data_IF_211618874028
#
_entry.id   IF_211618874028
#
_cell.length_a   1.000
_cell.length_b   1.000
_cell.length_c   1.000
_cell.angle_alpha   90.00
_cell.angle_beta   90.00
_cell.angle_gamma   90.00
#
_symmetry.space_group_name_H-M   'P 1'
#
loop_
_entity.id
_entity.type
_entity.pdbx_description
1 polymer ?
#
# COMPACT_ATOMS: atom_id res chain seq x y z
N UNK A 1 1.06 -33.06 -13.36
CA UNK A 1 1.40 -31.58 -12.88
C UNK A 1 0.33 -30.89 -12.10
N UNK A 2 -0.57 -30.25 -11.03
CA UNK A 2 -1.36 -29.92 -10.60
C UNK A 2 -0.87 -28.97 -11.36
N UNK A 3 -1.89 -28.16 -11.76
CA UNK A 3 -1.69 -26.43 -12.47
C UNK A 3 -2.12 -25.63 -11.07
N UNK A 4 -1.20 -25.34 -10.67
CA UNK A 4 -1.06 -24.01 -9.30
C UNK A 4 -0.88 -22.34 -10.29
N UNK A 5 -1.68 -22.23 -10.78
CA UNK A 5 -1.93 -21.08 -11.41
C UNK A 5 -3.33 -20.73 -11.15
N UNK A 6 -3.55 -20.87 -10.25
CA UNK A 6 -4.91 -19.64 -9.51
C UNK A 6 -4.39 -19.02 -8.33
N UNK A 7 -4.92 -17.55 -8.65
CA UNK A 7 -4.50 -16.64 -8.05
C UNK A 7 -5.51 -16.29 -6.90
N UNK A 8 -4.90 -16.87 -5.42
CA UNK A 8 -5.49 -16.87 -4.19
C UNK A 8 -6.64 -16.79 -3.93
N UNK A 9 -8.30 -16.95 -4.09
CA UNK A 9 -9.16 -16.07 -3.80
C UNK A 9 -9.10 -16.19 -2.40
N UNK A 10 -9.76 -14.78 -2.25
CA UNK A 10 -10.10 -14.63 -0.66
C UNK A 10 -11.52 -14.56 -0.64
N UNK A 11 -12.82 -15.37 0.10
CA UNK A 11 -13.75 -15.02 0.28
C UNK A 11 -14.81 -14.53 1.32
N UNK A 12 -14.93 -13.76 1.13
CA UNK A 12 -15.94 -12.19 2.16
C UNK A 12 -17.49 -12.94 2.09
N UNK A 13 -17.41 -13.65 3.01
CA UNK A 13 -19.49 -14.15 2.88
C UNK A 13 -20.14 -13.22 4.03
N UNK A 14 -19.36 -12.70 5.26
CA UNK A 14 -20.32 -11.81 5.97
C UNK A 14 -19.29 -10.99 6.09
N UNK A 15 -20.04 -9.36 7.46
CA UNK A 15 -19.27 -8.55 8.02
C UNK A 15 -18.33 -8.73 8.83
N UNK A 16 -18.20 -9.99 9.05
CA UNK A 16 -17.20 -10.56 10.15
C UNK A 16 -16.05 -10.63 9.24
N UNK A 17 -16.33 -11.73 8.31
CA UNK A 17 -15.45 -12.35 7.20
C UNK A 17 -14.84 -11.21 6.41
N UNK A 18 -15.38 -9.57 6.60
CA UNK A 18 -14.96 -8.58 5.87
C UNK A 18 -13.68 -7.82 7.23
N UNK A 19 -14.43 -7.74 8.43
CA UNK A 19 -13.61 -7.24 9.68
C UNK A 19 -12.27 -8.09 9.78
N UNK A 20 -12.27 -9.35 9.61
CA UNK A 20 -11.57 -10.82 9.74
C UNK A 20 -9.88 -10.10 8.70
N UNK A 21 -10.55 -9.74 7.73
CA UNK A 21 -9.25 -9.79 6.63
C UNK A 21 -9.00 -8.65 5.99
N UNK A 22 -10.09 -7.30 6.51
CA UNK A 22 -9.35 -5.57 6.19
C UNK A 22 -8.13 -4.97 7.14
N UNK A 23 -7.53 -5.99 7.72
CA UNK A 23 -6.50 -5.19 8.14
C UNK A 23 -5.21 -5.56 7.18
N UNK A 24 -5.24 -7.28 6.76
CA UNK A 24 -4.57 -7.45 5.65
C UNK A 24 -4.89 -6.82 4.45
N UNK A 25 -5.89 -6.14 3.83
CA UNK A 25 -6.25 -5.37 2.75
C UNK A 25 -5.40 -4.09 2.76
N UNK A 26 -5.69 -3.74 4.18
CA UNK A 26 -5.63 -2.37 4.44
C UNK A 26 -3.51 -2.28 4.38
N UNK A 27 -3.21 -3.14 4.85
CA UNK A 27 -1.58 -3.39 5.27
C UNK A 27 -1.81 -3.32 7.10
N UNK A 28 -1.98 -2.85 7.80
CA UNK A 28 -2.16 -2.70 8.90
C UNK A 28 -2.98 -2.85 10.11
N UNK A 29 -3.27 -2.65 11.61
CA UNK A 29 -4.84 -2.89 12.04
C UNK A 29 -5.54 -1.46 12.49
N UNK A 30 -6.22 -1.03 11.26
CA UNK A 30 -6.88 0.47 11.49
C UNK A 30 -7.26 0.85 12.98
N UNK A 31 -6.84 2.02 13.25
CA UNK A 31 -7.57 2.86 14.68
C UNK A 31 -7.82 3.89 13.89
N UNK A 32 -9.07 4.74 14.47
CA UNK A 32 -9.40 5.74 13.99
C UNK A 32 -9.17 6.29 12.44
N UNK A 33 -9.78 5.54 12.12
CA UNK A 33 -9.78 5.46 10.53
C UNK A 33 -11.08 4.86 9.67
N UNK A 34 -11.19 5.66 8.30
CA UNK A 34 -12.27 5.18 7.65
C UNK A 34 -11.74 4.77 6.59
N UNK A 35 -12.26 3.16 6.54
CA UNK A 35 -11.56 2.68 5.56
C UNK A 35 -13.00 2.20 4.35
N UNK A 36 -12.75 2.09 2.97
CA UNK A 36 -13.68 2.22 2.09
C UNK A 36 -13.11 1.08 1.40
N UNK A 37 -14.09 0.38 1.10
CA UNK A 37 -13.66 -1.02 0.07
C UNK A 37 -15.18 -0.88 -1.35
N UNK A 38 -14.32 -0.45 -2.25
CA UNK A 38 -15.29 -0.09 -3.66
C UNK A 38 -15.15 -1.58 -4.06
N UNK A 39 -16.42 -1.93 -4.49
CA UNK A 39 -16.50 -3.40 -5.11
C UNK A 39 -17.48 -3.07 -6.87
N UNK A 40 -16.81 -4.47 -7.74
CA UNK A 40 -17.72 -4.28 -8.60
C UNK A 40 -18.67 -5.97 -8.94
N UNK A 41 -19.81 -5.67 -9.33
CA UNK A 41 -20.65 -6.61 -9.06
C UNK A 41 -20.12 -7.13 -11.05
N UNK A 42 -19.97 -8.20 -11.18
CA UNK A 42 -20.47 -8.70 -12.46
C UNK A 42 -21.32 -10.18 -12.42
N UNK A 43 -21.94 -9.35 -13.61
CA UNK A 43 -22.83 -10.85 -13.59
C UNK A 43 -22.21 -12.18 -14.01
N UNK A 44 -22.25 -13.47 -13.64
CA UNK A 44 -22.08 -14.46 -14.02
C UNK A 44 -23.47 -15.66 -14.45
N UNK A 45 -23.15 -17.12 -15.15
CA UNK A 45 -24.14 -17.58 -14.92
C UNK A 45 -24.73 -18.10 -13.54
N UNK A 46 -23.67 -18.42 -13.01
CA UNK A 46 -24.32 -18.47 -11.57
C UNK A 46 -24.83 -17.54 -10.33
N UNK A 47 -25.05 -16.45 -11.01
CA UNK A 47 -25.53 -15.32 -10.53
C UNK A 47 -24.14 -14.10 -10.36
N UNK A 48 -24.88 -13.15 -9.94
CA UNK A 48 -23.81 -11.55 -9.45
C UNK A 48 -22.76 -11.59 -8.59
N UNK A 49 -21.72 -11.65 -8.63
CA UNK A 49 -20.12 -11.94 -8.32
C UNK A 49 -19.56 -10.79 -7.91
N UNK A 50 -19.83 -10.25 -6.02
CA UNK A 50 -18.83 -9.12 -6.03
C UNK A 50 -17.77 -9.42 -5.50
N UNK A 51 -16.96 -8.22 -6.39
CA UNK A 51 -15.19 -8.57 -6.40
C UNK A 51 -14.70 -7.21 -5.72
N UNK A 52 -13.81 -6.77 -4.91
CA UNK A 52 -12.81 -5.99 -4.55
C UNK A 52 -12.20 -5.34 -5.09
N UNK A 53 -12.56 -4.21 -5.88
CA UNK A 53 -11.65 -3.54 -7.04
C UNK A 53 -10.60 -2.67 -6.53
N UNK A 54 -10.89 -1.98 -5.15
CA UNK A 54 -10.24 -1.42 -4.50
C UNK A 54 -9.92 -1.21 -2.77
N UNK A 55 -9.43 -0.71 -2.16
CA UNK A 55 -9.48 -0.63 -0.70
C UNK A 55 -9.06 0.57 -0.63
N UNK A 56 -9.33 1.67 0.52
CA UNK A 56 -8.98 2.74 0.54
C UNK A 56 -9.06 2.83 1.87
N UNK A 57 -8.05 3.88 2.68
CA UNK A 57 -8.26 3.68 3.91
C UNK A 57 -7.65 5.75 4.57
N UNK A 58 -8.54 6.35 5.02
CA UNK A 58 -8.39 7.51 5.20
C UNK A 58 -8.45 7.51 7.02
N UNK A 59 -7.48 8.85 7.43
CA UNK A 59 -7.97 8.58 8.87
C UNK A 59 -9.67 9.04 9.55
N UNK A 60 -9.99 9.00 10.73
CA UNK A 60 -11.10 9.21 10.69
C UNK A 60 -11.46 10.80 10.87
N UNK A 61 -12.39 11.39 9.92
CA UNK A 61 -12.87 12.65 9.78
C UNK A 61 -13.11 13.18 11.11
N UNK A 62 -12.45 14.28 11.74
CA UNK A 62 -13.24 15.18 12.77
C UNK A 62 -13.89 16.34 12.99
N UNK A 63 -14.26 16.93 11.38
CA UNK A 63 -14.70 17.74 10.98
C UNK A 63 -16.03 17.96 9.84
N UNK A 64 -16.72 18.32 9.72
CA UNK A 64 -17.62 17.99 8.84
C UNK A 64 -17.25 18.24 7.77
N UNK A 65 -16.29 19.51 7.14
CA UNK A 65 -15.62 19.54 6.05
C UNK A 65 -14.63 18.54 5.53
N UNK A 66 -14.18 17.74 6.60
CA UNK A 66 -13.18 16.39 6.33
C UNK A 66 -14.04 15.52 5.53
N UNK A 67 -15.49 15.23 6.64
CA UNK A 67 -16.21 14.25 6.25
C UNK A 67 -16.89 14.61 4.70
N UNK A 68 -16.73 15.53 4.23
CA UNK A 68 -17.72 15.75 2.98
C UNK A 68 -16.47 15.64 2.00
N UNK A 69 -14.75 15.76 2.50
CA UNK A 69 -14.21 16.01 1.27
C UNK A 69 -13.84 14.28 1.23
N UNK A 70 -13.96 13.77 2.39
CA UNK A 70 -13.71 12.14 2.41
C UNK A 70 -14.83 11.89 1.38
N UNK A 71 -16.07 11.54 1.61
CA UNK A 71 -17.53 11.16 1.04
C UNK A 71 -17.11 11.69 -0.51
N UNK A 72 -16.63 12.91 -1.15
CA UNK A 72 -16.34 13.41 -2.36
C UNK A 72 -14.94 11.98 -3.41
N UNK A 73 -13.83 12.24 -2.59
CA UNK A 73 -13.07 11.30 -2.98
C UNK A 73 -13.70 9.83 -3.16
N UNK A 74 -14.73 9.47 -2.12
CA UNK A 74 -15.10 8.20 -1.83
C UNK A 74 -16.11 7.71 -3.51
N UNK A 75 -16.97 9.01 -3.37
CA UNK A 75 -17.46 8.74 -4.49
C UNK A 75 -16.78 8.51 -6.26
N UNK A 76 -15.85 10.18 -6.15
CA UNK A 76 -15.09 9.25 -7.03
C UNK A 76 -14.81 7.90 -7.57
N UNK A 77 -13.86 7.40 -6.58
CA UNK A 77 -13.42 6.20 -6.81
C UNK A 77 -14.46 5.48 -7.01
N UNK A 78 -15.28 5.42 -6.20
CA UNK A 78 -16.52 4.43 -7.07
C UNK A 78 -16.95 4.42 -8.64
N UNK A 79 -17.22 5.73 -8.91
CA UNK A 79 -17.39 5.63 -10.22
C UNK A 79 -16.54 5.48 -11.61
N UNK A 80 -15.51 5.94 -10.87
CA UNK A 80 -13.93 5.31 -11.46
C UNK A 80 -13.98 4.08 -11.28
N UNK A 81 -13.92 3.01 -10.34
CA UNK A 81 -13.32 1.38 -10.45
C UNK A 81 -14.31 0.86 -9.85
N UNK A 82 -15.83 0.76 -9.39
CA UNK A 82 -16.57 0.10 -9.19
C UNK A 82 -18.20 0.43 -9.10
N UNK A 83 -18.67 -0.57 -8.51
CA UNK A 83 -20.66 -0.29 -9.03
C UNK A 83 -21.24 -0.05 -7.69
N UNK A 84 -20.25 0.26 -6.41
CA UNK A 84 -20.70 0.23 -4.80
C UNK A 84 -19.32 0.31 -3.97
N UNK A 85 -19.78 0.74 -2.48
CA UNK A 85 -18.92 0.36 -1.97
C UNK A 85 -19.41 -0.17 -0.48
N UNK A 86 -18.75 -1.02 0.96
CA UNK A 86 -19.05 -1.05 1.99
C UNK A 86 -17.67 0.11 2.59
N UNK A 87 -17.94 0.81 3.48
CA UNK A 87 -17.69 1.46 4.58
C UNK A 87 -17.77 0.91 5.99
N UNK A 88 -15.98 1.05 6.25
CA UNK A 88 -15.96 0.31 7.55
C UNK A 88 -15.26 1.97 8.50
N UNK A 89 -15.93 2.30 9.63
CA UNK A 89 -15.75 3.02 10.37
C UNK A 89 -15.13 2.69 11.97
N UNK A 90 -13.83 2.79 11.81
CA UNK A 90 -13.05 2.23 12.91
C UNK A 90 -12.57 3.14 14.29
N UNK A 91 -13.50 3.49 14.85
CA UNK A 91 -13.59 4.50 16.07
C UNK A 91 -14.07 3.80 17.70
N UNK A 92 -13.72 4.13 18.49
CA UNK A 92 -13.98 4.26 19.86
C UNK A 92 -15.45 5.20 20.37
N UNK A 93 -14.89 6.11 19.89
CA UNK A 93 -15.91 7.39 19.91
C UNK A 93 -17.26 7.58 18.44
N UNK A 94 -18.07 7.15 19.57
CA UNK A 94 -19.28 6.87 18.75
C UNK A 94 -20.36 8.25 17.98
N UNK A 95 -19.97 8.39 19.07
CA UNK A 95 -20.49 10.11 18.56
C UNK A 95 -19.92 10.82 17.84
N UNK A 96 -18.43 10.67 17.58
CA UNK A 96 -17.59 11.37 16.32
C UNK A 96 -17.69 10.57 15.28
N UNK A 97 -18.41 9.04 15.48
CA UNK A 97 -18.50 7.89 14.24
C UNK A 97 -19.64 8.57 13.29
N UNK A 98 -20.61 8.72 14.60
CA UNK A 98 -22.13 9.06 14.01
C UNK A 98 -22.21 10.25 13.12
N UNK A 99 -21.63 11.51 13.89
CA UNK A 99 -21.93 12.77 13.08
C UNK A 99 -21.00 12.65 11.36
N UNK A 100 -19.51 11.65 11.59
CA UNK A 100 -19.28 11.62 10.33
C UNK A 100 -19.88 10.70 9.77
N UNK A 101 -20.04 9.69 9.98
CA UNK A 101 -21.34 8.87 9.04
C UNK A 101 -22.83 9.11 8.52
N UNK A 102 -23.14 10.08 9.60
CA UNK A 102 -24.01 11.24 9.28
C UNK A 102 -23.96 12.10 7.59
N UNK A 103 -22.88 12.65 7.99
CA UNK A 103 -22.68 13.95 6.65
C UNK A 103 -21.92 13.02 6.03
N UNK A 104 -21.65 12.16 5.51
CA UNK A 104 -21.12 10.99 4.73
C UNK A 104 -22.54 10.30 3.98
N UNK A 105 -23.41 10.04 4.78
CA UNK A 105 -24.38 9.32 3.73
C UNK A 105 -25.48 10.61 3.55
N UNK A 106 -25.39 11.78 3.55
CA UNK A 106 -26.19 12.81 3.77
C UNK A 106 -25.72 13.14 2.16
N UNK A 107 -24.25 13.12 1.95
CA UNK A 107 -23.81 14.51 1.03
C UNK A 107 -23.16 13.79 -0.23
N UNK A 108 -23.11 12.04 -0.02
CA UNK A 108 -22.86 11.81 -1.22
C UNK A 108 -23.82 9.98 -1.84
N UNK A 109 -24.63 9.47 -1.28
CA UNK A 109 -24.74 8.05 -1.14
C UNK A 109 -25.91 7.83 -1.35
N UNK A 110 -27.07 8.42 -1.71
CA UNK A 110 -28.02 7.38 -2.31
C UNK A 110 -28.35 6.96 -3.35
N UNK A 111 -27.59 5.70 -3.62
CA UNK A 111 -27.29 4.76 -4.04
C UNK A 111 -25.97 4.20 -4.91
N UNK A 112 -24.63 4.75 -3.89
CA UNK A 112 -23.49 3.78 -4.26
C UNK A 112 -23.06 3.61 -3.14
N UNK A 113 -23.68 3.81 -1.62
CA UNK A 113 -23.33 2.78 -0.46
C UNK A 113 -24.24 1.65 0.13
N UNK A 114 -23.28 0.44 -0.11
CA UNK A 114 -24.44 -0.62 0.34
C UNK A 114 -24.33 -0.63 1.99
N UNK A 115 -23.11 -0.58 2.85
CA UNK A 115 -23.36 -0.43 3.84
C UNK A 115 -22.40 0.20 4.67
N UNK A 116 -22.94 0.44 5.70
CA UNK A 116 -21.82 0.95 7.24
C UNK A 116 -21.95 0.28 8.06
N UNK A 117 -20.25 -0.51 8.43
CA UNK A 117 -19.99 -0.93 9.97
C UNK A 117 -19.40 0.04 10.70
N UNK A 118 -19.63 -0.32 11.73
CA UNK A 118 -18.98 0.84 12.68
C UNK A 118 -17.93 -0.64 13.80
N UNK A 119 -16.97 -0.30 13.93
CA UNK A 119 -15.66 -1.05 14.74
C UNK A 119 -14.95 -0.75 15.68
N UNK A 120 -14.47 -1.45 16.57
CA UNK A 120 -13.82 -0.82 17.82
C UNK A 120 -13.57 -2.62 18.53
N UNK A 121 -13.04 -2.21 19.06
CA UNK A 121 -12.11 -3.43 19.99
C UNK A 121 -13.14 -3.73 20.74
N UNK A 122 -13.85 -3.35 21.29
CA UNK A 122 -15.17 -3.81 21.91
C UNK A 122 -16.23 -4.69 20.90
N UNK A 123 -16.36 -4.16 19.72
CA UNK A 123 -17.26 -4.66 19.07
C UNK A 123 -17.64 -4.68 17.86
N UNK A 124 -18.34 -4.71 17.07
CA UNK A 124 -18.97 -4.11 15.98
C UNK A 124 -20.40 -3.81 15.29
N UNK A 125 -21.05 -3.25 15.17
CA UNK A 125 -22.22 -2.87 14.22
C UNK A 125 -22.43 -2.85 12.79
N UNK A 126 -23.66 -2.80 12.47
CA UNK A 126 -24.18 -2.62 11.30
C UNK A 126 -24.88 -0.88 11.28
N UNK A 127 -24.84 -0.09 11.02
CA UNK A 127 -25.65 1.21 10.27
C UNK A 127 -26.56 0.95 9.47
N UNK A 128 -28.05 1.25 10.37
CA UNK A 128 -28.80 1.19 9.02
C UNK A 128 -29.17 2.72 8.38
N UNK A 129 -28.73 2.63 7.22
CA UNK A 129 -28.41 4.04 6.54
C UNK A 129 -30.00 5.13 6.44
N UNK A 130 -31.11 4.07 6.40
CA UNK A 130 -32.20 4.96 6.75
C UNK A 130 -32.90 5.44 7.70
N UNK A 131 -31.80 4.66 9.07
CA UNK A 131 -32.10 5.31 10.23
C UNK A 131 -30.91 5.36 11.27
N UNK A 132 -29.95 6.16 11.08
CA UNK A 132 -28.27 6.04 11.39
C UNK A 132 -28.67 6.30 13.20
N UNK A 133 -29.92 5.45 13.76
CA UNK A 133 -30.13 5.58 15.05
C UNK A 133 -29.06 4.23 15.87
N UNK A 134 -27.66 4.45 16.28
CA UNK A 134 -27.26 3.47 17.09
C UNK A 134 -27.57 2.75 18.31
N UNK A 135 -27.36 1.57 18.12
CA UNK A 135 -28.15 0.64 19.25
C UNK A 135 -26.91 -0.04 20.13
N UNK A 136 -25.59 0.19 20.26
CA UNK A 136 -24.37 -0.21 20.17
C UNK A 136 -23.86 -1.62 19.68
N UNK A 137 -22.51 -1.88 20.66
CA UNK A 137 -21.61 -2.73 19.82
C UNK A 137 -22.71 -4.18 20.15
N UNK A 138 -22.78 -4.92 18.60
CA UNK A 138 -24.11 -5.98 18.76
C UNK A 138 -23.34 -7.25 18.50
N UNK A 139 -21.98 -7.29 18.14
CA UNK A 139 -21.13 -8.46 18.01
C UNK A 139 -19.76 -8.22 18.26
N UNK A 140 -19.30 -9.37 18.97
CA UNK A 140 -18.10 -9.24 19.12
C UNK A 140 -16.94 -9.05 17.94
N UNK A 141 -15.77 -8.12 18.23
CA UNK A 141 -14.77 -8.07 17.29
C UNK A 141 -14.07 -8.89 16.95
N UNK A 142 -13.71 -9.53 15.46
CA UNK A 142 -13.23 -10.86 15.17
C UNK A 142 -12.00 -10.74 15.19
N UNK A 143 -11.35 -12.42 15.96
CA UNK A 143 -10.11 -12.32 16.77
C UNK A 143 -8.78 -12.36 15.55
N UNK A 144 -8.91 -11.86 13.86
CA UNK A 144 -8.19 -12.80 13.21
C UNK A 144 -7.49 -13.94 12.68
N UNK A 145 -8.40 -14.88 12.89
CA UNK A 145 -7.92 -16.18 12.90
C UNK A 145 -9.06 -17.18 12.45
N UNK A 146 -10.33 -16.27 11.43
CA UNK A 146 -10.86 -17.09 10.67
C UNK A 146 -10.49 -17.64 9.43
N UNK A 147 -11.56 -17.90 8.63
CA UNK A 147 -11.52 -18.70 7.12
C UNK A 147 -10.63 -17.29 6.42
N UNK A 148 -11.17 -16.48 6.15
CA UNK A 148 -11.00 -15.02 5.74
C UNK A 148 -9.88 -14.43 5.92
N UNK A 149 -9.64 -14.73 7.22
CA UNK A 149 -8.16 -14.36 7.66
C UNK A 149 -6.84 -15.16 7.07
N UNK A 150 -6.89 -16.65 7.35
CA UNK A 150 -5.99 -17.64 6.74
C UNK A 150 -5.97 -17.58 5.45
N UNK A 151 -6.77 -17.76 4.52
CA UNK A 151 -7.08 -17.32 3.02
C UNK A 151 -6.23 -15.98 2.63
N UNK A 152 -6.15 -14.96 3.22
CA UNK A 152 -5.84 -13.84 3.26
C UNK A 152 -4.30 -13.96 3.44
N UNK A 153 -3.52 -14.71 4.77
CA UNK A 153 -2.27 -15.12 4.69
C UNK A 153 -1.88 -15.77 3.71
N UNK A 154 -2.72 -17.13 3.47
CA UNK A 154 -2.42 -17.86 2.11
C UNK A 154 -1.85 -17.47 0.88
N UNK A 155 -2.94 -16.08 0.76
CA UNK A 155 -2.38 -15.40 -0.64
C UNK A 155 -1.27 -14.53 -0.49
N UNK A 156 -0.72 -14.25 0.65
CA UNK A 156 0.48 -13.20 0.88
C UNK A 156 0.21 -11.87 1.42
N UNK A 157 -1.11 -11.79 1.82
CA UNK A 157 -1.64 -10.52 2.56
C UNK A 157 -1.71 -10.72 3.70
N UNK A 158 -0.98 -9.49 4.44
CA UNK A 158 -0.56 -9.61 5.88
C UNK A 158 -0.78 -8.04 6.61
N UNK A 159 -0.72 -8.18 7.74
CA UNK A 159 -1.20 -6.49 8.14
C UNK A 159 0.03 -6.57 9.29
N UNK A 160 0.60 -5.75 9.52
CA UNK A 160 1.51 -4.76 10.26
C UNK A 160 0.77 -4.60 11.60
N UNK A 161 1.16 -4.43 12.82
CA UNK A 161 0.92 -4.79 14.17
C UNK A 161 -0.21 -2.69 13.64
N UNK A 162 0.47 -1.97 13.67
CA UNK A 162 0.06 -0.67 13.45
C UNK A 162 0.71 0.26 12.40
N UNK A 163 0.24 1.26 12.12
CA UNK A 163 1.00 2.14 10.72
C UNK A 163 2.07 2.53 11.12
N UNK A 164 2.42 3.05 12.39
CA UNK A 164 4.07 3.20 13.09
C UNK A 164 4.86 1.93 12.77
N UNK A 165 4.43 0.75 13.13
CA UNK A 165 5.29 -0.37 12.66
C UNK A 165 5.51 -0.47 11.26
N UNK A 166 4.85 -0.35 9.95
CA UNK A 166 5.15 0.47 9.22
C UNK A 166 6.73 1.12 8.74
N UNK A 167 6.21 2.36 9.05
CA UNK A 167 6.97 3.57 9.26
C UNK A 167 8.25 3.35 10.11
N UNK A 168 8.34 2.70 11.34
CA UNK A 168 9.54 2.08 11.36
C UNK A 168 10.44 1.23 10.71
N UNK A 169 9.58 0.01 9.81
CA UNK A 169 9.99 -0.99 9.17
C UNK A 169 11.16 -0.43 8.07
N UNK A 170 11.05 1.12 7.38
CA UNK A 170 11.67 1.78 6.84
C UNK A 170 12.14 2.95 7.02
N UNK A 171 12.29 3.12 8.57
CA UNK A 171 12.68 4.53 9.46
C UNK A 171 14.46 4.44 8.74
N UNK A 172 15.07 5.71 8.67
CA UNK A 172 16.44 6.07 8.43
C UNK A 172 17.23 5.45 9.69
N UNK A 173 18.47 4.68 8.99
CA UNK A 173 19.44 3.91 9.89
C UNK A 173 20.01 5.17 11.04
N UNK A 174 20.48 4.72 12.66
CA UNK A 174 21.05 5.32 13.33
C UNK A 174 22.60 6.06 13.14
N UNK A 175 22.38 6.90 13.13
CA UNK A 175 24.02 7.91 13.26
C UNK A 175 25.57 6.83 13.21
N UNK A 176 25.41 5.88 14.00
CA UNK A 176 27.08 4.82 13.68
C UNK A 176 26.54 3.94 12.63
N UNK A 177 25.28 3.26 12.35
CA UNK A 177 24.68 2.55 10.83
C UNK A 177 24.77 4.03 9.84
N UNK A 178 24.77 4.76 9.76
CA UNK A 178 24.41 5.64 8.90
C UNK A 178 26.06 6.11 7.98
N UNK A 179 26.92 6.17 9.60
CA UNK A 179 28.54 6.53 9.10
C UNK A 179 28.66 5.09 8.32
N UNK A 180 28.35 3.96 8.81
CA UNK A 180 29.08 3.13 8.11
C UNK A 180 28.68 2.91 6.72
N UNK A 181 27.24 3.03 6.54
CA UNK A 181 26.98 3.35 4.85
C UNK A 181 27.60 4.38 4.26
N UNK A 182 27.72 5.22 4.64
CA UNK A 182 29.07 6.36 4.15
C UNK A 182 30.18 6.10 3.80
N UNK A 183 30.94 5.51 4.60
CA UNK A 183 31.95 4.84 4.26
C UNK A 183 31.86 3.40 3.53
N UNK A 184 31.08 2.87 2.87
CA UNK A 184 31.28 1.72 2.27
C UNK A 184 30.57 2.53 0.75
N UNK A 185 30.09 3.45 0.81
CA UNK A 185 29.24 4.45 -0.83
C UNK A 185 30.70 4.84 -1.06
N UNK A 186 32.03 5.76 0.05
CA UNK A 186 33.37 6.24 -0.29
C UNK A 186 33.86 5.52 -0.86
N UNK A 187 33.87 4.05 -0.41
CA UNK A 187 34.68 2.81 -0.72
C UNK A 187 34.80 2.64 -2.29
N UNK A 188 32.92 2.62 -2.47
CA UNK A 188 32.55 2.14 -3.91
C UNK A 188 33.21 2.83 -5.38
N UNK A 189 33.81 4.44 -5.26
CA UNK A 189 34.57 5.26 -6.44
C UNK A 189 33.32 5.09 -7.84
N UNK A 190 32.11 4.98 -7.39
CA UNK A 190 31.02 5.10 -8.58
C UNK A 190 31.37 6.41 -9.01
N UNK A 191 31.19 6.44 -10.59
CA UNK A 191 31.38 7.56 -11.11
C UNK A 191 29.87 8.26 -10.94
N UNK A 192 29.80 10.08 -10.57
CA UNK A 192 29.33 11.17 -10.87
C UNK A 192 28.13 10.94 -12.37
N UNK A 193 29.31 11.03 -13.19
CA UNK A 193 28.78 11.29 -14.42
C UNK A 193 29.04 9.80 -15.03
N UNK A 194 28.41 8.52 -15.13
CA UNK A 194 28.52 7.41 -15.92
C UNK A 194 28.63 7.33 -17.52
N UNK A 195 29.53 6.87 -18.10
CA UNK A 195 29.76 6.70 -19.63
C UNK A 195 28.29 5.88 -20.07
N UNK A 196 27.86 5.91 -21.24
CA UNK A 196 27.00 4.75 -21.70
C UNK A 196 27.49 3.16 -21.16
N UNK A 197 28.47 2.84 -21.97
CA UNK A 197 28.96 1.58 -21.18
C UNK A 197 28.79 1.25 -19.18
N UNK A 198 29.14 2.18 -18.85
CA UNK A 198 29.06 2.03 -17.46
C UNK A 198 27.77 2.33 -16.82
N UNK A 199 26.73 2.76 -17.86
CA UNK A 199 25.45 2.41 -16.87
C UNK A 199 24.71 0.94 -17.92
N UNK A 200 25.02 0.66 -18.86
CA UNK A 200 25.20 -0.52 -19.04
C UNK A 200 25.50 -1.42 -18.00
N UNK A 201 26.38 -1.41 -17.59
CA UNK A 201 27.18 -2.39 -16.69
C UNK A 201 26.48 -2.13 -15.56
N UNK A 202 25.58 -0.83 -15.01
CA UNK A 202 25.38 -0.90 -13.83
C UNK A 202 23.96 -1.42 -13.93
N UNK A 203 23.67 -1.54 -14.78
CA UNK A 203 21.58 -1.96 -15.36
C UNK A 203 22.03 -3.56 -15.00
N UNK A 204 23.08 -3.91 -15.55
CA UNK A 204 23.14 -5.25 -15.58
C UNK A 204 23.22 -5.94 -13.97
N UNK A 205 24.22 -5.39 -13.78
CA UNK A 205 24.63 -5.46 -11.81
C UNK A 205 23.48 -5.22 -11.52
N UNK A 206 22.76 -4.58 -11.28
CA UNK A 206 21.27 -3.80 -10.29
C UNK A 206 20.27 -5.17 -10.66
N UNK A 207 19.99 -5.15 -12.27
CA UNK A 207 19.27 -6.03 -12.21
C UNK A 207 19.53 -7.81 -11.91
N UNK A 208 20.85 -7.74 -12.00
CA UNK A 208 21.34 -9.34 -11.61
C UNK A 208 21.38 -9.55 -10.22
N UNK A 209 21.50 -8.80 -9.36
CA UNK A 209 21.47 -8.78 -8.25
C UNK A 209 19.81 -8.80 -7.63
N UNK A 210 18.85 -8.11 -8.27
CA UNK A 210 17.74 -7.95 -8.05
C UNK A 210 17.12 -9.39 -8.04
N UNK A 211 17.05 -9.08 -9.11
CA UNK A 211 17.01 -11.08 -9.81
C UNK A 211 17.37 -12.13 -8.81
N UNK A 212 18.43 -12.09 -8.54
CA UNK A 212 18.88 -13.47 -7.26
C UNK A 212 18.48 -13.09 -6.39
N UNK A 213 18.19 -12.07 -5.53
CA UNK A 213 17.17 -11.86 -4.46
C UNK A 213 15.52 -12.35 -5.04
N UNK A 214 15.09 -12.28 -5.62
CA UNK A 214 14.26 -12.18 -5.82
C UNK A 214 14.22 -13.97 -6.30
N UNK A 215 14.74 -14.61 -6.84
CA UNK A 215 15.09 -16.41 -6.82
C UNK A 215 15.15 -17.17 -5.32
N UNK A 216 15.81 -16.04 -4.69
CA UNK A 216 16.40 -16.95 -3.21
C UNK A 216 16.60 -15.74 -2.18
N UNK A 217 15.94 -15.13 -1.95
CA UNK A 217 16.19 -14.32 -1.02
C UNK A 217 17.15 -14.37 0.32
N UNK A 218 17.76 -13.11 0.59
CA UNK A 218 18.58 -13.36 1.57
C UNK A 218 18.80 -11.82 2.08
N UNK A 219 19.69 -11.80 3.51
CA UNK A 219 19.87 -10.25 3.91
C UNK A 219 20.91 -9.67 3.51
N UNK A 220 20.32 -8.47 3.21
CA UNK A 220 21.11 -7.28 2.20
C UNK A 220 21.96 -6.45 3.50
N UNK A 221 22.94 -6.66 3.43
CA UNK A 221 23.90 -5.92 4.36
C UNK A 221 24.19 -4.33 4.12
N UNK A 222 24.89 -3.65 4.80
CA UNK A 222 24.72 -2.15 4.47
C UNK A 222 25.73 -2.13 3.34
N UNK A 223 27.09 -2.67 3.23
CA UNK A 223 27.33 -2.20 1.88
C UNK A 223 27.00 -3.04 0.71
N UNK A 224 25.91 -3.97 0.56
CA UNK A 224 25.09 -4.17 -0.69
C UNK A 224 24.36 -2.90 -0.93
N UNK A 225 23.52 -2.43 -0.01
CA UNK A 225 22.90 -1.44 0.15
C UNK A 225 23.21 -0.20 -0.02
N UNK A 226 24.23 0.17 0.55
CA UNK A 226 25.43 1.43 -0.29
C UNK A 226 25.39 1.06 -1.47
N UNK A 227 25.88 -0.19 -2.02
CA UNK A 227 26.48 -0.11 -3.58
C UNK A 227 25.07 -0.19 -4.06
N UNK A 228 23.97 -0.94 -4.05
CA UNK A 228 22.96 -0.82 -5.15
C UNK A 228 22.08 0.51 -5.11
N UNK A 229 21.85 1.13 -4.06
CA UNK A 229 21.82 2.60 -3.62
C UNK A 229 22.63 3.64 -4.61
N UNK A 230 23.79 3.35 -5.01
CA UNK A 230 24.84 3.99 -5.53
C UNK A 230 24.99 3.82 -7.18
N UNK A 231 24.51 2.09 -7.36
CA UNK A 231 23.76 1.90 -8.79
C UNK A 231 22.62 2.61 -9.63
N UNK A 232 21.74 3.01 -8.74
CA UNK A 232 20.24 3.40 -9.20
C UNK A 232 20.06 4.55 -8.91
N UNK A 233 21.62 5.55 -8.86
CA UNK A 233 21.14 7.37 -8.91
C UNK A 233 21.01 7.70 -10.64
N UNK A 234 21.61 7.15 -11.43
CA UNK A 234 21.18 7.28 -13.16
C UNK A 234 19.36 6.73 -12.98
N UNK A 235 18.76 7.32 -13.66
CA UNK A 235 17.18 7.53 -14.61
C UNK A 235 17.18 6.43 -14.97
N UNK A 236 18.07 5.57 -15.87
CA UNK A 236 17.84 4.87 -16.85
C UNK A 236 18.11 3.25 -15.62
N UNK A 237 19.11 3.33 -14.91
CA UNK A 237 19.36 2.36 -13.82
C UNK A 237 17.72 2.29 -13.02
N UNK A 238 17.56 2.89 -12.29
CA UNK A 238 16.46 2.93 -11.68
C UNK A 238 15.61 2.86 -12.22
N UNK A 239 14.62 3.23 -13.88
CA UNK A 239 13.66 2.54 -14.51
C UNK A 239 14.30 1.19 -14.93
N UNK A 240 15.18 0.71 -15.30
CA UNK A 240 15.74 -0.95 -15.51
C UNK A 240 14.94 -1.05 -13.93
N UNK A 241 15.41 -0.95 -13.27
CA UNK A 241 15.14 -2.08 -11.32
C UNK A 241 13.73 -2.51 -11.18
N UNK A 242 13.01 -0.79 -11.87
CA UNK A 242 11.39 -0.54 -11.40
C UNK A 242 10.92 -1.83 -12.27
N UNK A 243 11.45 -1.86 -13.46
CA UNK A 243 10.54 -2.42 -14.99
C UNK A 243 10.61 -4.07 -14.72
N UNK A 244 11.50 -4.45 -13.64
CA UNK A 244 11.99 -5.67 -13.06
C UNK A 244 10.62 -6.10 -12.00
N UNK A 245 9.84 -5.69 -11.96
CA UNK A 245 8.66 -5.49 -10.72
C UNK A 245 7.43 -5.95 -11.52
N UNK A 246 7.43 -6.96 -11.84
CA UNK A 246 5.75 -7.59 -11.97
C UNK A 246 4.98 -7.72 -11.05
N UNK A 247 3.69 -8.43 -11.08
CA UNK A 247 2.56 -8.51 -9.85
C UNK A 247 2.97 -9.45 -9.31
N UNK A 248 3.49 -10.35 -9.67
CA UNK A 248 4.12 -11.70 -9.46
C UNK A 248 5.03 -11.42 -8.36
N UNK A 249 5.92 -10.88 -8.92
CA UNK A 249 6.98 -10.67 -7.85
C UNK A 249 7.26 -9.26 -6.93
N UNK A 250 6.33 -8.61 -7.06
CA UNK A 250 6.29 -7.41 -6.80
C UNK A 250 6.55 -7.43 -4.92
N UNK A 251 6.04 -8.23 -4.07
CA UNK A 251 5.95 -8.41 -2.59
C UNK A 251 7.96 -8.65 -2.31
N UNK A 252 8.67 -9.44 -3.17
CA UNK A 252 9.63 -9.68 -3.38
C UNK A 252 10.56 -8.44 -3.13
N UNK A 253 10.60 -7.81 -4.62
CA UNK A 253 11.00 -6.52 -4.60
C UNK A 253 10.29 -5.36 -3.11
N UNK A 254 9.56 -5.68 -3.20
CA UNK A 254 8.92 -4.55 -2.01
C UNK A 254 10.10 -5.02 -0.87
N UNK A 255 10.31 -6.04 0.06
CA UNK A 255 11.19 -6.94 0.86
C UNK A 255 12.73 -6.53 0.26
N UNK A 256 13.25 -6.81 -0.49
CA UNK A 256 14.61 -5.97 -0.83
C UNK A 256 14.59 -5.14 -1.01
N UNK A 257 13.92 -3.80 -1.26
CA UNK A 257 13.87 -2.28 -1.42
C UNK A 257 13.54 -1.99 -0.29
N UNK A 258 12.95 -2.34 0.96
CA UNK A 258 12.31 -2.11 2.12
C UNK A 258 13.33 -2.41 2.73
N UNK A 259 14.86 -3.80 2.69
CA UNK A 259 16.26 -3.62 3.73
C UNK A 259 17.17 -2.65 3.06
N UNK A 260 16.92 -2.04 1.43
CA UNK A 260 18.02 -0.96 1.23
C UNK A 260 17.73 -0.04 1.50
N UNK A 261 16.38 0.31 1.77
CA UNK A 261 15.98 1.72 2.54
C UNK A 261 16.07 2.08 3.96
N UNK A 262 15.72 0.74 4.78
CA UNK A 262 16.09 0.77 6.34
C UNK A 262 17.68 0.96 6.74
N UNK A 263 18.58 0.60 5.62
CA UNK A 263 20.33 0.86 6.05
C UNK A 263 20.64 2.03 5.50
N UNK A 264 19.58 2.70 4.40
CA UNK A 264 19.69 4.46 3.58
C UNK A 264 19.57 5.51 4.38
N UNK A 265 20.93 6.55 5.24
CA UNK A 265 20.81 7.99 5.35
C UNK A 265 19.63 8.51 4.65
N UNK A 266 18.76 9.53 5.48
CA UNK A 266 18.00 10.53 4.71
C UNK A 266 18.66 11.57 3.72
N UNK A 267 19.42 10.90 2.90
CA UNK A 267 20.42 11.96 2.08
C UNK A 267 19.77 11.84 0.50
N UNK A 268 19.44 13.06 -0.45
CA UNK A 268 19.17 12.94 -1.68
C UNK A 268 19.22 11.59 -2.53
N UNK A 269 20.68 11.09 -1.74
CA UNK A 269 21.00 9.66 -2.69
C UNK A 269 20.16 8.74 -2.28
N UNK A 270 19.14 8.68 -1.16
CA UNK A 270 18.07 7.63 -0.96
C UNK A 270 16.69 7.82 -2.17
N UNK A 271 16.46 8.74 -2.59
CA UNK A 271 15.39 9.75 -3.09
C UNK A 271 15.05 8.22 -4.21
N UNK A 272 16.12 8.01 -5.45
CA UNK A 272 15.44 6.40 -5.71
C UNK A 272 15.26 5.13 -5.51
N UNK A 273 16.05 4.77 -4.18
CA UNK A 273 15.68 3.70 -4.05
C UNK A 273 14.43 3.84 -3.23
N UNK A 274 13.84 4.75 -2.32
CA UNK A 274 12.36 4.91 -1.62
C UNK A 274 11.66 5.48 -2.53
N UNK A 275 11.79 5.67 -3.79
CA UNK A 275 10.59 6.05 -5.15
C UNK A 275 10.62 4.25 -6.09
N UNK A 276 11.55 3.74 -6.10
CA UNK A 276 11.84 2.22 -6.34
C UNK A 276 10.45 1.29 -5.24
N UNK A 277 11.11 1.19 -3.99
CA UNK A 277 9.90 1.15 -2.59
C UNK A 277 8.65 1.35 -2.84
N UNK A 278 8.50 2.69 -2.87
CA UNK A 278 6.92 2.74 -2.86
C UNK A 278 6.10 2.58 -4.05
N UNK A 279 6.95 2.90 -5.76
CA UNK A 279 6.23 2.04 -6.95
C UNK A 279 5.61 0.36 -6.72
N UNK A 280 6.80 -0.28 -5.85
CA UNK A 280 6.90 -1.83 -5.83
C UNK A 280 5.53 -1.93 -4.55
N UNK A 281 5.70 -1.47 -3.92
CA UNK A 281 4.53 -1.37 -2.64
C UNK A 281 3.19 -0.91 -3.31
N UNK A 282 3.06 0.04 -4.49
CA UNK A 282 1.68 0.13 -4.85
C UNK A 282 1.51 -0.97 -6.01
N UNK A 283 2.36 -1.59 -6.70
CA UNK A 283 1.95 -2.54 -7.83
C UNK A 283 2.02 -3.73 -6.82
N UNK A 284 2.34 -4.01 -5.82
CA UNK A 284 2.07 -5.35 -4.80
C UNK A 284 0.37 -4.89 -3.99
N UNK A 285 0.29 -3.98 -3.96
CA UNK A 285 -1.23 -3.26 -3.09
C UNK A 285 -1.07 -2.71 -1.83
N UNK A 286 0.09 -3.17 -1.83
CA UNK A 286 0.81 -2.34 -0.38
C UNK A 286 0.78 -0.96 -0.22
N UNK A 287 -0.41 -0.18 -0.42
CA UNK A 287 -1.20 1.26 -0.33
C UNK A 287 -0.25 1.57 0.77
N UNK A 288 -0.25 1.49 2.13
CA UNK A 288 0.17 1.99 3.30
C UNK A 288 1.59 2.43 3.33
N UNK A 289 2.59 1.06 2.79
CA UNK A 289 4.03 0.78 2.66
C UNK A 289 4.21 2.42 1.26
N UNK A 290 3.99 2.11 0.25
CA UNK A 290 3.54 3.25 -0.33
C UNK A 290 3.81 4.55 0.00
N UNK A 291 2.44 5.12 0.66
CA UNK A 291 2.07 6.22 1.00
C UNK A 291 3.55 6.64 2.05
N UNK A 292 3.60 5.94 2.95
CA UNK A 292 4.77 5.49 3.98
C UNK A 292 6.41 6.11 3.22
N UNK A 293 6.66 5.74 2.36
CA UNK A 293 8.01 5.41 1.70
C UNK A 293 7.72 7.15 0.43
N UNK A 294 6.63 7.61 0.69
CA UNK A 294 6.17 8.39 -0.28
C UNK A 294 6.82 9.96 0.81
N UNK A 295 6.08 9.39 1.94
CA UNK A 295 5.97 10.62 3.12
C UNK A 295 7.51 10.50 3.87
N UNK A 296 8.16 9.57 3.89
CA UNK A 296 9.70 9.40 3.68
C UNK A 296 10.51 10.32 3.52
N UNK A 297 10.34 10.42 1.86
CA UNK A 297 11.15 10.57 0.83
C UNK A 297 10.50 12.38 0.97
N UNK A 298 9.43 12.51 1.21
CA UNK A 298 9.26 14.20 1.53
C UNK A 298 9.59 15.11 2.16
N UNK A 299 10.64 13.94 3.35
CA UNK A 299 11.57 15.15 4.02
C UNK A 299 12.91 14.87 3.89
N UNK A 300 13.10 14.05 3.02
CA UNK A 300 14.22 14.49 2.39
C UNK A 300 14.72 15.49 1.49
N UNK A 301 15.55 16.11 1.51
CA UNK A 301 16.15 17.43 0.13
C UNK A 301 15.74 17.06 -1.38
N UNK A 302 15.04 17.52 -1.93
CA UNK A 302 14.38 17.18 -3.40
C UNK A 302 13.48 16.04 -3.78
N UNK A 303 13.17 15.58 -2.42
CA UNK A 303 12.15 14.44 -2.30
C UNK A 303 10.71 15.24 -3.21
N UNK A 304 10.14 16.34 -2.56
CA UNK A 304 8.90 16.90 -3.41
C UNK A 304 8.70 16.99 -4.95
N UNK A 305 9.85 17.48 -5.53
CA UNK A 305 10.38 17.54 -6.65
C UNK A 305 10.58 16.33 -7.52
N UNK A 306 11.03 15.06 -7.02
CA UNK A 306 11.71 13.75 -7.60
C UNK A 306 10.49 13.45 -8.25
N UNK A 307 10.85 13.11 -9.38
CA UNK A 307 9.74 12.95 -10.99
C UNK A 307 8.93 11.49 -10.49
N UNK A 308 9.71 10.66 -9.98
CA UNK A 308 8.97 9.50 -9.97
C UNK A 308 7.67 9.16 -8.24
N UNK A 309 8.41 10.34 -7.52
CA UNK A 309 7.90 10.39 -5.92
C UNK A 309 6.69 10.90 -6.32
N UNK A 310 6.67 12.07 -7.27
CA UNK A 310 5.18 12.82 -8.01
C UNK A 310 4.61 11.98 -8.74
N UNK A 311 5.32 11.33 -9.49
CA UNK A 311 4.00 10.34 -10.34
C UNK A 311 3.29 9.26 -8.71
N UNK A 312 4.54 8.21 -8.65
CA UNK A 312 3.47 7.78 -6.79
C UNK A 312 2.51 8.59 -6.28
N UNK A 313 2.74 9.48 -5.81
CA UNK A 313 1.66 10.46 -5.07
C UNK A 313 0.35 11.05 -5.94
N UNK A 314 0.97 10.79 -7.06
CA UNK A 314 -0.40 10.73 -8.15
C UNK A 314 -1.19 10.07 -8.34
N UNK A 315 -0.81 9.01 -8.79
CA UNK A 315 -1.32 7.60 -8.62
C UNK A 315 -2.06 7.10 -7.13
N UNK A 316 -1.37 7.49 -5.96
CA UNK A 316 -1.99 7.13 -4.79
C UNK A 316 -2.92 8.33 -4.79
N UNK A 317 -2.67 9.21 -4.63
CA UNK A 317 -4.02 10.52 -4.40
C UNK A 317 -5.22 9.96 -5.47
N UNK A 318 -4.95 9.71 -6.75
CA UNK A 318 -6.50 9.21 -7.64
C UNK A 318 -6.95 7.36 -7.32
N UNK A 319 -5.93 6.77 -6.53
CA UNK A 319 -6.53 5.50 -6.34
C UNK A 319 -6.40 4.88 -7.96
N UNK A 320 -5.02 5.00 -8.31
CA UNK A 320 -5.02 4.33 -9.55
C UNK A 320 -5.23 2.94 -9.06
N UNK A 321 -5.83 1.95 -10.06
CA UNK A 321 -5.47 0.51 -9.53
C UNK A 321 -4.18 0.12 -10.13
N UNK A 322 -3.14 -0.88 -9.40
CA UNK A 322 -2.22 -1.32 -9.61
C UNK A 322 -1.84 -1.89 -10.98
N UNK A 323 -3.36 -2.53 -11.18
CA UNK A 323 -3.41 -3.56 -12.63
C UNK A 323 -3.31 -2.93 -14.26
N UNK A 324 -2.49 -1.20 -13.81
CA UNK A 324 -2.43 -0.55 -15.13
C UNK A 324 -1.54 -1.14 -15.12
N UNK A 325 -0.13 -1.08 -14.47
CA UNK A 325 1.13 -1.45 -14.21
C UNK A 325 1.51 -2.50 -15.77
N UNK A 326 1.12 -3.05 -15.56
CA UNK A 326 1.67 -4.56 -16.48
C UNK A 326 1.42 -3.45 -18.21
N UNK A 327 0.34 -2.75 -18.21
CA UNK A 327 0.23 -2.23 -19.23
C UNK A 327 1.16 -0.88 -19.73
N UNK A 328 1.54 -0.09 -18.77
CA UNK A 328 2.84 0.71 -18.60
C UNK A 328 4.00 0.06 -18.72
N UNK A 329 4.36 -1.13 -18.30
CA UNK A 329 5.91 -1.80 -18.29
C UNK A 329 5.85 -2.61 -19.78
N UNK A 330 4.71 -2.67 -20.45
CA UNK A 330 5.27 -3.07 -21.78
C UNK A 330 5.26 -2.09 -22.90
N UNK A 331 5.19 -1.02 -22.57
CA UNK A 331 5.33 0.51 -23.27
C UNK A 331 6.70 1.28 -22.64
N UNK A 332 7.77 0.75 -22.09
CA UNK A 332 9.04 1.55 -21.42
C UNK A 332 9.69 0.84 -21.91
#
# INVERSE_FOLDING_TARGET
MPEFNQTPVVKITSPADLLDVLPAMVGFYPTESLCAIVVNDTDTAAGTVRRVALTIRADMPTTSPDAIRAAAYLEGAVKAHGTGALVVAYTADQHQARAVLTSLVTAVMAGVLDSVILAAPQGWTIIDLAQPSYVGWVNPYPQHIGAAAAQAAAAGLYAYGTRDDIVESIEAPDPASAAEFSAATEALATPTEPTPEQQAAMVRDATAYLAEYVAAPFTITTPDAAWLVSLVQPIEVRDAALVMVTRETAAQHVEAWRQVVALTPDTPAALPALAVLGMAAWIAGQGALANVAAERASRVPGGETYSLLRILRHTLARAISPKIWDQMRDGL
#
